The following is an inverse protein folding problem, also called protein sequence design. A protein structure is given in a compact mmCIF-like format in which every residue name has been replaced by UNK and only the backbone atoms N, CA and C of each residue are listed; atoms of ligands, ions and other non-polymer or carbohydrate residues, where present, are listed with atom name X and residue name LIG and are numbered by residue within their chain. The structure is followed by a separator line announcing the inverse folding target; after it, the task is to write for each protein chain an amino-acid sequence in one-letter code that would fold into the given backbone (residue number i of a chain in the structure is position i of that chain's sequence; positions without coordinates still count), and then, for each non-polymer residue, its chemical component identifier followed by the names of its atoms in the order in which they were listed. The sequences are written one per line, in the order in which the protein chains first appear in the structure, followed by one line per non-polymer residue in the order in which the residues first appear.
data_IF_103871799445
#
_entry.id   IF_103871799445
#
_cell.length_a   1.000
_cell.length_b   1.000
_cell.length_c   1.000
_cell.angle_alpha   90.00
_cell.angle_beta   90.00
_cell.angle_gamma   90.00
#
_symmetry.space_group_name_H-M   'P 1'
#
loop_
_entity.id
_entity.type
_entity.pdbx_description
1 polymer ?
#
# COMPACT_ATOMS: atom_id res chain seq x y z
N UNK A 1 -26.71 14.91 -1.05
CA UNK A 1 -26.10 15.46 -0.29
C UNK A 1 -27.14 16.86 0.55
N UNK A 2 -27.23 16.87 1.73
CA UNK A 2 -27.34 17.93 2.43
C UNK A 2 -26.29 18.71 2.97
N UNK A 3 -25.58 19.99 2.93
CA UNK A 3 -24.39 21.04 3.41
C UNK A 3 -25.13 21.49 4.15
N UNK A 4 -24.85 21.36 5.80
CA UNK A 4 -24.97 22.13 7.09
C UNK A 4 -23.90 23.07 7.74
N UNK A 5 -24.14 23.92 8.07
CA UNK A 5 -22.85 24.91 8.94
C UNK A 5 -22.81 23.87 10.41
N UNK A 6 -21.78 24.38 11.08
CA UNK A 6 -21.20 22.99 12.45
C UNK A 6 -22.00 22.05 12.02
N UNK A 7 -21.70 21.01 11.10
CA UNK A 7 -21.83 19.80 10.83
C UNK A 7 -20.62 19.15 11.89
N UNK A 8 -20.74 18.35 13.25
CA UNK A 8 -20.05 17.71 14.10
C UNK A 8 -18.73 16.84 13.37
N UNK A 9 -19.24 16.26 12.19
CA UNK A 9 -18.31 15.34 11.22
C UNK A 9 -18.09 15.99 9.99
N UNK A 10 -17.15 15.73 9.54
CA UNK A 10 -16.89 16.10 7.52
C UNK A 10 -18.80 15.33 6.97
N UNK A 11 -18.45 14.29 7.33
CA UNK A 11 -19.93 13.83 7.10
C UNK A 11 -20.83 12.56 7.36
N UNK A 12 -21.91 13.02 7.30
CA UNK A 12 -22.90 11.98 8.05
C UNK A 12 -24.00 10.86 7.63
N UNK A 13 -23.76 10.07 7.17
CA UNK A 13 -24.64 9.18 5.75
C UNK A 13 -25.74 8.70 7.08
N UNK A 14 -27.02 9.17 6.34
CA UNK A 14 -28.52 8.29 7.30
C UNK A 14 -28.77 7.81 5.76
N UNK A 15 -29.68 6.95 6.11
CA UNK A 15 -31.15 6.68 4.81
C UNK A 15 -31.52 7.45 4.31
N UNK A 16 -30.55 7.69 2.79
CA UNK A 16 -31.36 8.03 1.24
C UNK A 16 -30.71 9.79 1.95
N UNK A 17 -29.72 9.89 2.51
CA UNK A 17 -29.38 11.42 2.83
C UNK A 17 -27.77 11.31 3.77
N UNK A 18 -27.38 12.27 2.99
CA UNK A 18 -26.25 12.43 3.83
C UNK A 18 -26.31 13.78 4.11
N UNK A 19 -25.57 14.00 5.38
CA UNK A 19 -25.70 15.29 5.78
C UNK A 19 -23.60 15.57 5.49
N UNK A 20 -23.90 16.71 4.97
CA UNK A 20 -21.91 17.08 4.96
C UNK A 20 -21.99 18.09 5.53
N UNK A 21 -20.79 18.74 6.18
CA UNK A 21 -20.14 20.16 6.73
C UNK A 21 -20.20 20.44 5.42
N UNK A 22 -20.47 22.00 5.45
CA UNK A 22 -20.48 23.12 4.24
C UNK A 22 -18.98 23.49 4.14
N UNK A 23 -18.09 23.46 5.47
CA UNK A 23 -16.63 23.30 5.19
C UNK A 23 -16.22 22.54 4.32
N UNK A 24 -16.63 21.39 3.59
CA UNK A 24 -16.27 20.71 2.10
C UNK A 24 -16.55 21.33 0.95
N UNK A 25 -17.27 22.82 0.83
CA UNK A 25 -17.38 23.16 0.24
C UNK A 25 -16.38 24.75 -0.17
N UNK A 26 -15.38 24.25 -0.89
CA UNK A 26 -14.36 25.09 -1.60
C UNK A 26 -15.09 26.09 -2.83
N UNK A 27 -14.29 27.38 -2.70
CA UNK A 27 -14.38 28.15 -4.59
C UNK A 27 -13.63 27.14 -5.11
N UNK A 28 -13.82 27.50 -6.90
CA UNK A 28 -13.38 26.40 -7.87
C UNK A 28 -11.64 26.87 -8.24
N UNK A 29 -11.69 27.75 -7.42
CA UNK A 29 -9.83 27.67 -7.51
C UNK A 29 -9.07 27.65 -6.49
N UNK A 30 -9.45 27.00 -5.37
CA UNK A 30 -9.41 26.10 -4.50
C UNK A 30 -8.97 24.61 -4.80
N UNK A 31 -7.53 24.53 -5.56
CA UNK A 31 -7.66 23.13 -6.19
C UNK A 31 -7.02 21.99 -5.23
N UNK A 32 -6.33 22.57 -4.36
CA UNK A 32 -5.59 21.73 -3.31
C UNK A 32 -6.54 20.72 -2.73
N UNK A 33 -7.64 21.03 -2.28
CA UNK A 33 -8.74 20.13 -1.47
C UNK A 33 -9.73 19.56 -2.05
N UNK A 34 -9.34 19.31 -3.68
CA UNK A 34 -10.56 18.44 -4.66
C UNK A 34 -10.23 16.85 -4.23
N UNK A 35 -9.33 16.63 -3.78
CA UNK A 35 -9.01 15.28 -3.58
C UNK A 35 -9.88 14.80 -2.27
N UNK A 36 -9.28 15.73 -0.91
CA UNK A 36 -9.88 15.28 0.14
C UNK A 36 -11.34 15.69 0.26
N UNK A 37 -11.40 16.46 -0.08
CA UNK A 37 -13.24 16.91 -0.44
C UNK A 37 -14.22 15.94 -1.55
N UNK A 38 -13.64 15.13 -2.41
CA UNK A 38 -13.88 14.39 -3.20
C UNK A 38 -14.15 13.09 -2.46
N UNK A 39 -13.09 12.74 -1.48
CA UNK A 39 -12.96 11.22 -1.40
C UNK A 39 -13.77 11.35 0.10
N UNK A 40 -13.82 12.26 0.25
CA UNK A 40 -15.33 12.46 1.64
C UNK A 40 -16.70 12.47 1.26
N UNK A 41 -16.93 12.87 0.41
CA UNK A 41 -18.17 12.93 -0.86
C UNK A 41 -18.59 11.34 -0.95
N UNK A 42 -17.65 10.91 -1.90
CA UNK A 42 -17.89 9.43 -1.92
C UNK A 42 -17.82 8.39 -1.35
N UNK A 43 -17.23 8.73 0.03
CA UNK A 43 -17.24 8.02 1.09
C UNK A 43 -18.71 8.06 1.80
N UNK A 44 -19.52 9.37 1.87
CA UNK A 44 -20.26 9.40 2.25
C UNK A 44 -21.18 8.64 1.48
N UNK A 45 -21.74 8.86 0.02
CA UNK A 45 -22.09 8.21 -0.76
C UNK A 45 -21.60 6.44 -0.35
N UNK A 46 -21.07 5.75 -0.10
CA UNK A 46 -20.71 4.35 0.03
C UNK A 46 -21.11 4.03 1.19
N UNK A 47 -21.07 4.53 1.88
CA UNK A 47 -21.68 5.00 3.42
C UNK A 47 -23.69 4.27 3.24
N UNK A 48 -24.09 4.89 1.84
CA UNK A 48 -25.40 4.21 2.13
C UNK A 48 -25.42 2.72 1.63
N UNK A 49 -24.70 2.04 1.11
CA UNK A 49 -24.53 0.71 1.08
C UNK A 49 -23.62 0.08 2.20
N UNK A 50 -23.04 0.30 2.83
CA UNK A 50 -22.09 -0.21 3.73
C UNK A 50 -22.13 1.05 5.01
N UNK A 51 -23.04 0.38 6.00
CA UNK A 51 -23.00 1.24 7.29
C UNK A 51 -24.72 1.54 7.38
N UNK A 52 -25.63 1.71 5.92
CA UNK A 52 -27.10 2.14 6.28
C UNK A 52 -27.96 0.73 6.01
N UNK A 53 -27.32 0.86 4.56
CA UNK A 53 -28.45 -0.59 4.00
C UNK A 53 -27.43 -2.14 4.50
N UNK A 54 -25.87 -2.30 4.47
CA UNK A 54 -25.39 -3.19 5.61
C UNK A 54 -24.38 -3.02 6.26
N UNK A 55 -25.34 -3.36 7.95
CA UNK A 55 -25.32 -2.63 9.28
C UNK A 55 -24.37 -3.77 9.70
N UNK A 56 -23.52 -3.37 10.83
CA UNK A 56 -22.68 -4.51 12.05
C UNK A 56 -23.55 -5.13 12.26
N UNK A 57 -23.49 -6.36 12.82
CA UNK A 57 -24.61 -6.80 13.81
C UNK A 57 -24.26 -6.81 15.21
N UNK A 58 -22.90 -6.93 15.59
CA UNK A 58 -22.49 -6.05 16.76
C UNK A 58 -21.47 -5.41 16.80
N UNK A 59 -21.21 -4.35 17.38
CA UNK A 59 -20.01 -3.46 17.47
C UNK A 59 -18.96 -3.98 17.13
N UNK A 60 -18.11 -5.00 17.52
CA UNK A 60 -17.09 -5.54 17.46
C UNK A 60 -16.94 -5.83 15.67
N UNK A 61 -17.84 -5.86 14.62
CA UNK A 61 -18.04 -6.26 13.51
C UNK A 61 -17.98 -4.78 12.58
N UNK A 62 -18.27 -3.51 13.01
CA UNK A 62 -17.99 -2.15 12.38
C UNK A 62 -16.77 -2.22 11.48
N UNK A 63 -15.69 -2.90 12.00
CA UNK A 63 -14.58 -2.81 10.86
C UNK A 63 -14.98 -3.01 9.67
N UNK A 64 -15.75 -4.23 8.90
CA UNK A 64 -16.30 -4.92 8.21
C UNK A 64 -16.83 -3.78 7.07
N UNK A 65 -18.04 -3.43 7.53
CA UNK A 65 -18.43 -2.02 7.46
C UNK A 65 -18.32 -0.90 6.60
N UNK A 66 -17.23 0.00 7.75
CA UNK A 66 -16.18 0.69 7.53
C UNK A 66 -15.30 0.55 6.17
N UNK A 67 -15.05 -0.72 6.37
CA UNK A 67 -13.80 -1.33 5.64
C UNK A 67 -14.22 -1.11 4.46
N UNK A 68 -15.53 -1.59 3.96
CA UNK A 68 -15.90 -1.54 2.87
C UNK A 68 -16.36 -0.23 2.52
N UNK A 69 -16.69 0.08 2.84
CA UNK A 69 -17.29 1.75 2.30
C UNK A 69 -15.92 2.57 1.96
N UNK A 70 -14.99 2.02 2.96
CA UNK A 70 -13.54 2.95 2.43
C UNK A 70 -13.02 2.22 1.40
N UNK A 71 -13.26 1.25 1.19
CA UNK A 71 -12.74 0.18 0.05
C UNK A 71 -13.68 0.38 -1.57
N UNK A 72 -14.81 0.65 -1.06
CA UNK A 72 -15.45 1.38 -2.01
C UNK A 72 -15.14 2.69 -3.00
N UNK A 73 -14.83 3.63 -1.52
CA UNK A 73 -14.60 4.94 -2.06
C UNK A 73 -13.07 4.84 -2.28
N UNK A 74 -12.10 3.87 -2.12
CA UNK A 74 -10.76 4.06 -2.71
C UNK A 74 -10.49 3.49 -4.03
N UNK A 75 -11.54 2.69 -4.39
CA UNK A 75 -11.50 2.04 -5.85
C UNK A 75 -12.23 3.06 -6.63
N UNK A 76 -13.02 3.79 -6.49
CA UNK A 76 -13.62 4.79 -7.36
C UNK A 76 -12.52 5.72 -7.60
N UNK A 77 -12.26 6.32 -6.46
CA UNK A 77 -10.66 7.42 -6.58
C UNK A 77 -9.43 7.05 -7.34
N UNK A 78 -9.74 5.29 -7.11
CA UNK A 78 -8.57 4.97 -8.28
C UNK A 78 -8.64 5.22 -9.48
N UNK A 79 -9.79 4.84 -10.41
CA UNK A 79 -10.43 5.31 -11.15
C UNK A 79 -10.60 7.02 -12.16
N UNK A 80 -10.82 7.58 -10.79
CA UNK A 80 -10.81 9.13 -10.90
C UNK A 80 -9.05 9.76 -10.98
N UNK A 81 -8.28 9.58 -9.94
CA UNK A 81 -7.06 9.65 -10.09
C UNK A 81 -5.97 9.04 -10.85
N UNK A 82 -6.34 7.90 -11.24
CA UNK A 82 -5.25 6.97 -11.44
C UNK A 82 -4.55 6.11 -10.44
N UNK A 83 -3.51 5.08 -11.19
CA UNK A 83 -3.35 3.92 -10.15
C UNK A 83 -1.75 4.44 -9.23
N UNK A 84 -1.27 5.24 -9.84
CA UNK A 84 0.07 6.24 -8.87
C UNK A 84 -0.71 7.16 -7.69
N UNK A 85 -1.62 8.12 -8.29
CA UNK A 85 -2.45 8.17 -6.51
C UNK A 85 -2.72 7.53 -6.34
N UNK A 86 -3.32 6.32 -6.46
CA UNK A 86 -3.83 5.44 -5.59
C UNK A 86 -2.98 4.63 -4.36
N UNK A 87 -1.60 4.08 -5.36
CA UNK A 87 -1.00 3.50 -4.38
C UNK A 87 0.33 4.22 -3.47
N UNK A 88 0.52 5.53 -4.05
CA UNK A 88 0.88 6.38 -3.02
C UNK A 88 0.13 6.94 -1.79
N UNK A 89 -1.18 6.72 -1.72
CA UNK A 89 -1.92 7.18 -0.44
C UNK A 89 -2.18 5.71 0.17
N UNK A 90 -2.46 4.39 -0.56
CA UNK A 90 -2.36 3.14 0.13
C UNK A 90 -0.83 3.04 0.77
N UNK A 91 0.03 3.49 0.41
CA UNK A 91 1.50 3.50 1.13
C UNK A 91 1.51 4.74 2.18
N UNK A 92 0.84 5.60 2.14
CA UNK A 92 0.97 7.18 3.23
C UNK A 92 -0.33 6.52 4.38
N UNK A 93 -1.44 5.38 4.02
CA UNK A 93 -1.66 4.73 4.49
C UNK A 93 -1.46 3.55 5.45
N UNK A 94 -0.76 2.89 4.93
CA UNK A 94 -0.22 1.62 5.73
C UNK A 94 0.85 2.15 6.60
N UNK A 95 1.90 3.42 5.92
CA UNK A 95 2.65 3.43 7.15
C UNK A 95 2.14 4.26 8.32
N UNK A 96 1.04 5.25 8.12
CA UNK A 96 0.64 5.87 9.23
C UNK A 96 -0.18 4.83 10.09
N UNK A 97 -0.81 3.92 9.58
CA UNK A 97 -1.39 2.20 10.32
C UNK A 97 -0.17 1.77 11.35
N UNK A 98 0.93 1.78 10.71
CA UNK A 98 2.29 0.84 11.64
C UNK A 98 2.58 1.96 12.77
N UNK A 99 2.46 3.04 11.99
CA UNK A 99 3.09 4.16 13.30
C UNK A 99 1.93 4.20 14.19
N UNK A 100 0.72 4.48 14.20
CA UNK A 100 -0.39 4.25 14.84
C UNK A 100 -0.74 2.61 15.59
N UNK A 101 -0.67 1.58 15.29
CA UNK A 101 -0.83 0.61 15.78
C UNK A 101 -0.12 -0.11 16.89
N UNK A 102 0.48 0.59 17.71
CA UNK A 102 1.04 0.16 18.67
C UNK A 102 0.13 0.56 20.14
N UNK A 103 0.24 -0.17 21.18
CA UNK A 103 -0.29 -0.48 22.12
C UNK A 103 -1.97 -0.44 22.04
N UNK A 104 -2.45 -0.98 21.23
CA UNK A 104 -3.96 -0.62 20.45
C UNK A 104 -4.25 -2.01 20.54
N UNK A 105 -6.24 -2.15 20.86
CA UNK A 105 -6.65 -3.57 20.68
C UNK A 105 -6.75 -3.91 19.20
N UNK A 106 -7.25 -4.99 18.87
CA UNK A 106 -7.30 -5.69 17.77
C UNK A 106 -8.43 -4.71 16.92
N UNK A 107 -8.71 -4.22 15.61
CA UNK A 107 -9.89 -3.77 15.13
C UNK A 107 -11.37 -4.14 15.22
N UNK A 108 -11.33 -5.50 15.37
CA UNK A 108 -12.39 -6.57 16.12
C UNK A 108 -12.54 -5.77 17.57
N UNK A 109 -11.87 -6.14 18.58
CA UNK A 109 -12.04 -5.51 20.32
C UNK A 109 -12.02 -4.23 20.23
N UNK A 110 -11.95 -3.27 19.12
CA UNK A 110 -12.21 -1.90 19.27
C UNK A 110 -13.69 -1.52 18.91
N UNK A 111 -13.98 -2.63 18.03
CA UNK A 111 -15.37 -1.95 17.99
C UNK A 111 -16.57 -2.46 19.27
N UNK A 112 -16.06 -3.03 20.38
CA UNK A 112 -16.31 -3.08 21.22
C UNK A 112 -16.51 -1.84 22.33
N UNK A 113 -15.95 -1.04 21.87
CA UNK A 113 -15.71 0.24 22.51
C UNK A 113 -16.57 0.62 22.55
N UNK A 114 -17.59 1.09 24.06
CA UNK A 114 -19.37 1.82 23.82
C UNK A 114 -18.83 3.51 23.36
N UNK A 115 -19.10 3.92 22.73
CA UNK A 115 -18.61 5.31 22.34
C UNK A 115 -17.48 5.39 21.40
N UNK A 116 -16.95 4.60 20.25
CA UNK A 116 -15.58 5.21 19.73
C UNK A 116 -15.53 6.50 19.86
N UNK A 117 -13.79 6.75 20.02
CA UNK A 117 -13.58 8.30 20.12
C UNK A 117 -13.61 8.50 18.43
N UNK A 118 -13.38 9.67 18.23
CA UNK A 118 -12.55 10.52 16.95
C UNK A 118 -11.70 9.40 16.70
N UNK A 119 -10.42 9.43 16.92
CA UNK A 119 -9.08 9.11 16.81
C UNK A 119 -9.21 7.59 16.73
N UNK A 120 -10.05 6.63 17.26
CA UNK A 120 -10.36 5.38 17.04
C UNK A 120 -11.15 4.79 15.92
N UNK A 121 -12.01 5.41 15.84
CA UNK A 121 -12.97 5.40 14.11
C UNK A 121 -11.72 5.86 12.90
N UNK A 122 -10.74 7.05 13.35
CA UNK A 122 -10.28 7.17 12.21
C UNK A 122 -9.32 6.05 12.08
N UNK A 123 -8.46 5.93 13.50
CA UNK A 123 -7.72 4.50 13.41
C UNK A 123 -8.43 3.13 12.20
N UNK A 124 -9.72 2.92 12.72
CA UNK A 124 -10.67 1.73 11.92
C UNK A 124 -10.93 2.39 10.59
N UNK A 125 -10.78 3.21 10.23
CA UNK A 125 -10.82 3.72 8.85
C UNK A 125 -10.15 3.70 8.30
N UNK A 126 -8.34 3.86 8.66
CA UNK A 126 -7.14 3.51 8.17
C UNK A 126 -6.92 2.20 7.67
N UNK A 127 -6.96 1.42 8.63
CA UNK A 127 -6.57 0.15 8.80
C UNK A 127 -7.68 -0.69 8.24
N UNK A 128 -9.03 -0.95 8.78
CA UNK A 128 -9.69 -2.02 7.41
C UNK A 128 -9.71 -1.86 6.23
N UNK A 129 -9.78 -0.79 5.86
CA UNK A 129 -9.75 -0.57 3.81
C UNK A 129 -8.31 -1.68 3.71
N UNK A 130 -7.53 -1.26 4.35
CA UNK A 130 -5.86 -1.63 3.95
C UNK A 130 -6.27 -2.99 4.19
N UNK A 131 -7.33 -4.01 5.30
CA UNK A 131 -6.90 -5.28 5.78
C UNK A 131 -7.60 -5.42 4.46
N UNK A 132 -8.57 -4.92 4.11
CA UNK A 132 -9.69 -5.74 2.92
C UNK A 132 -8.60 -5.53 1.42
N UNK A 133 -7.97 -4.43 1.51
CA UNK A 133 -6.82 -4.58 0.51
C UNK A 133 -5.76 -5.60 -0.03
N UNK A 134 -5.23 -5.90 1.33
CA UNK A 134 -4.03 -6.85 1.40
C UNK A 134 -4.97 -8.73 1.35
N UNK A 135 -6.58 -8.56 1.70
CA UNK A 135 -7.02 -9.30 1.69
C UNK A 135 -7.32 -9.74 0.26
N UNK A 136 -7.81 -8.71 -0.98
CA UNK A 136 -7.77 -9.03 -2.21
C UNK A 136 -6.80 -9.23 -3.06
N UNK A 137 -5.63 -8.58 -2.39
CA UNK A 137 -4.42 -9.19 -2.69
C UNK A 137 -4.16 -10.75 -2.63
N UNK A 138 -4.35 -11.37 -1.38
CA UNK A 138 -4.12 -12.51 -1.56
C UNK A 138 -5.09 -13.50 -2.36
N UNK A 139 -6.87 -13.55 -2.12
CA UNK A 139 -7.48 -13.55 -2.53
C UNK A 139 -7.20 -14.50 -4.03
N UNK A 140 -6.81 -12.67 -5.10
CA UNK A 140 -6.70 -12.48 -6.49
C UNK A 140 -5.31 -13.51 -6.35
N UNK A 141 -4.28 -13.47 -5.84
CA UNK A 141 -3.33 -14.41 -6.43
C UNK A 141 -3.65 -16.10 -5.93
N UNK A 142 -4.33 -16.56 -5.20
CA UNK A 142 -5.04 -17.79 -5.08
C UNK A 142 -5.87 -17.81 -6.43
N UNK A 143 -6.35 -17.22 -6.90
CA UNK A 143 -8.16 -17.50 -7.73
C UNK A 143 -7.51 -17.14 -9.37
N UNK A 144 -6.29 -16.06 -8.81
CA UNK A 144 -6.09 -15.81 -10.29
C UNK A 144 -7.17 -14.24 -10.96
N UNK A 145 -8.27 -14.22 -10.04
CA UNK A 145 -9.05 -12.97 -10.37
C UNK A 145 -9.38 -12.07 -9.30
N UNK A 146 -9.52 -10.80 -9.83
CA UNK A 146 -9.83 -9.53 -8.72
C UNK A 146 -11.12 -10.31 -8.00
N UNK A 147 -11.23 -10.50 -6.41
CA UNK A 147 -12.30 -11.16 -6.70
C UNK A 147 -12.98 -9.89 -5.11
N UNK A 148 -12.00 -9.13 -4.79
CA UNK A 148 -12.90 -8.53 -3.13
C UNK A 148 -14.08 -7.24 -4.20
N UNK A 149 -14.19 -7.15 -5.16
CA UNK A 149 -15.45 -6.53 -5.76
C UNK A 149 -16.04 -7.22 -5.92
N UNK A 150 -16.43 -7.79 -6.21
CA UNK A 150 -17.12 -9.30 -6.71
C UNK A 150 -17.87 -9.68 -5.20
N UNK A 151 -16.72 -10.34 -4.05
CA UNK A 151 -17.60 -10.26 -2.71
C UNK A 151 -18.29 -9.53 -2.25
N UNK A 152 -17.76 -7.97 -1.95
CA UNK A 152 -18.64 -6.83 -1.67
C UNK A 152 -20.37 -7.13 -2.81
N UNK A 153 -20.17 -6.87 -3.80
CA UNK A 153 -21.05 -6.55 -4.69
C UNK A 153 -22.39 -8.01 -4.71
N UNK A 154 -21.68 -9.43 -3.85
CA UNK A 154 -21.97 -10.50 -3.47
C UNK A 154 -23.09 -10.37 -2.12
N UNK A 155 -22.48 -9.49 -1.37
CA UNK A 155 -22.75 -9.35 0.18
C UNK A 155 -23.69 -8.07 0.01
N UNK A 156 -24.15 -7.09 -0.72
CA UNK A 156 -25.28 -6.62 -1.38
C UNK A 156 -26.13 -7.13 -1.55
N UNK A 157 -26.48 -7.86 -2.92
CA UNK A 157 -27.52 -8.59 -3.62
C UNK A 157 -27.86 -9.71 -2.34
N UNK A 158 -26.72 -10.34 -1.75
CA UNK A 158 -27.50 -11.23 -0.29
C UNK A 158 -28.37 -10.18 0.49
N UNK A 159 -28.03 -9.02 0.95
CA UNK A 159 -28.72 -8.08 2.04
C UNK A 159 -29.66 -8.11 1.15
N UNK A 160 -30.08 -7.32 -0.18
CA UNK A 160 -30.96 -7.27 -0.73
C UNK A 160 -32.23 -8.29 -1.07
N UNK A 161 -31.60 -9.65 -0.87
CA UNK A 161 -32.69 -10.67 -1.04
C UNK A 161 -33.32 -11.50 -0.07
N UNK A 162 -32.42 -10.41 1.50
CA UNK A 162 -32.69 -10.90 2.26
C UNK A 162 -32.11 -12.40 3.08
N UNK A 163 -31.13 -12.69 1.90
CA UNK A 163 -29.91 -14.08 3.07
C UNK A 163 -29.71 -13.27 3.54
N UNK A 164 -29.00 -12.51 4.10
CA UNK A 164 -28.41 -11.48 5.34
C UNK A 164 -29.76 -11.19 6.18
N UNK A 165 -29.93 -11.45 7.49
CA UNK A 165 -31.12 -10.79 8.21
C UNK A 165 -31.27 -9.62 8.90
N UNK A 166 -32.04 -8.53 8.42
CA UNK A 166 -32.24 -7.32 8.59
C UNK A 166 -30.79 -6.49 7.95
N UNK A 167 -30.10 -7.05 7.45
CA UNK A 167 -28.93 -6.67 6.60
C UNK A 167 -27.59 -6.30 7.97
N UNK A 168 -27.81 -7.32 8.81
CA UNK A 168 -26.52 -7.80 9.80
C UNK A 168 -25.75 -8.72 9.61
N UNK A 169 -24.61 -7.88 8.97
CA UNK A 169 -23.20 -8.80 8.78
C UNK A 169 -22.56 -9.08 9.87
N UNK A 170 -21.87 -10.22 9.94
CA UNK A 170 -20.82 -10.59 11.25
C UNK A 170 -19.51 -10.73 10.62
N UNK A 171 -18.31 -10.54 11.44
CA UNK A 171 -16.88 -10.83 10.66
C UNK A 171 -16.98 -12.52 9.99
N UNK A 172 -17.35 -13.45 11.28
CA UNK A 172 -17.50 -14.71 10.81
C UNK A 172 -17.95 -15.17 9.14
N UNK A 173 -19.52 -14.51 9.24
CA UNK A 173 -20.49 -14.50 8.08
C UNK A 173 -19.36 -14.07 6.44
N UNK A 174 -18.70 -12.47 6.85
CA UNK A 174 -18.00 -12.13 5.71
C UNK A 174 -16.91 -13.28 5.42
N UNK A 175 -15.97 -13.29 6.51
CA UNK A 175 -14.77 -14.26 6.53
C UNK A 175 -15.74 -15.88 5.28
N UNK A 176 -16.31 -16.09 5.93
CA UNK A 176 -16.89 -17.41 5.31
C UNK A 176 -16.79 -17.03 3.55
N UNK A 177 -17.45 -15.98 3.34
CA UNK A 177 -18.16 -15.58 1.82
C UNK A 177 -16.70 -15.15 1.46
N UNK A 178 -16.07 -14.37 1.94
CA UNK A 178 -14.38 -14.57 1.33
C UNK A 178 -13.73 -15.55 0.61
N UNK A 179 -13.74 -16.54 1.72
CA UNK A 179 -13.33 -18.38 1.66
C UNK A 179 -14.17 -18.83 0.63
N UNK A 180 -15.23 -18.89 0.40
CA UNK A 180 -16.40 -19.34 -0.36
C UNK A 180 -15.99 -18.91 -1.75
N UNK A 181 -15.48 -17.44 -1.91
CA UNK A 181 -15.56 -17.09 -2.94
C UNK A 181 -13.96 -17.19 -3.62
N UNK A 182 -13.17 -16.80 -2.92
CA UNK A 182 -11.90 -16.89 -3.42
C UNK A 182 -11.35 -18.17 -2.93
N UNK A 183 -11.81 -19.35 -2.57
CA UNK A 183 -11.35 -20.81 -2.60
C UNK A 183 -10.22 -20.68 -1.84
N UNK A 184 -10.50 -20.07 -0.69
CA UNK A 184 -8.77 -19.74 0.11
C UNK A 184 -9.42 -20.00 2.01
N UNK A 185 -8.56 -20.84 2.44
CA UNK A 185 -8.43 -20.67 3.83
C UNK A 185 -8.11 -19.44 4.40
N UNK A 186 -8.66 -18.52 5.17
CA UNK A 186 -8.36 -17.31 5.45
C UNK A 186 -8.62 -17.66 7.41
N UNK A 187 -8.51 -18.34 7.89
CA UNK A 187 -8.15 -18.64 9.64
C UNK A 187 -7.61 -17.98 9.75
N UNK A 188 -5.70 -18.17 9.38
CA UNK A 188 -5.00 -17.53 9.69
C UNK A 188 -4.52 -15.88 9.70
N UNK A 189 -5.30 -15.73 8.05
CA UNK A 189 -5.17 -14.43 8.04
C UNK A 189 -6.38 -13.26 8.83
N UNK A 190 -7.44 -14.41 8.95
CA UNK A 190 -8.21 -13.05 10.38
C UNK A 190 -7.51 -12.98 11.67
N UNK A 191 -7.18 -14.28 12.25
CA UNK A 191 -6.62 -13.83 13.39
C UNK A 191 -5.10 -13.07 13.75
N UNK A 192 -4.14 -12.85 11.94
CA UNK A 192 -3.09 -11.75 12.63
C UNK A 192 -3.52 -10.38 11.71
N UNK A 193 -4.96 -10.00 11.39
CA UNK A 193 -5.24 -9.16 11.04
C UNK A 193 -6.19 -8.00 11.46
N UNK A 194 -6.90 -9.16 11.71
CA UNK A 194 -8.65 -8.72 12.74
C UNK A 194 -8.81 -8.59 14.16
N UNK A 195 -8.13 -10.02 14.30
CA UNK A 195 -8.42 -10.21 15.54
C UNK A 195 -7.20 -10.23 16.61
N UNK A 196 -5.67 -10.16 16.23
CA UNK A 196 -4.30 -10.11 16.15
C UNK A 196 -4.33 -8.13 16.41
N UNK A 197 -3.60 -7.63 17.36
CA UNK A 197 -2.60 -6.35 17.04
C UNK A 197 -1.32 -6.25 16.84
N UNK A 198 -1.52 -4.73 16.63
CA UNK A 198 -0.11 -4.44 15.90
C UNK A 198 -0.07 -4.71 14.08
N UNK A 199 1.18 -4.10 13.62
CA UNK A 199 1.44 -4.14 12.65
C UNK A 199 3.23 -4.88 12.52
N UNK A 200 3.44 -5.40 11.61
CA UNK A 200 4.98 -6.43 11.35
C UNK A 200 5.78 -5.59 11.22
N UNK A 201 7.15 -5.44 11.57
CA UNK A 201 8.50 -4.63 11.25
C UNK A 201 9.31 -5.12 10.78
N UNK A 202 9.58 -5.17 9.46
CA UNK A 202 10.23 -6.16 8.56
C UNK A 202 12.15 -5.51 8.67
N UNK A 203 13.44 -6.23 8.87
CA UNK A 203 14.46 -5.78 8.84
C UNK A 203 15.27 -6.24 7.99
N UNK A 204 15.43 -6.25 6.69
CA UNK A 204 15.94 -7.49 5.93
C UNK A 204 17.75 -6.97 5.49
N UNK A 205 18.04 -8.02 5.18
CA UNK A 205 19.61 -7.40 5.13
C UNK A 205 20.00 -8.77 3.48
N UNK A 206 20.42 -8.19 2.70
CA UNK A 206 20.95 -8.94 1.25
C UNK A 206 22.46 -8.83 0.95
N UNK A 207 22.90 -10.10 0.56
CA UNK A 207 24.15 -10.32 0.38
C UNK A 207 24.41 -11.19 -1.02
N UNK A 208 24.96 -10.74 -1.94
CA UNK A 208 25.22 -11.10 -3.47
C UNK A 208 26.47 -12.47 -3.24
N UNK A 209 25.61 -13.83 -3.15
CA UNK A 209 27.64 -14.62 -3.36
C UNK A 209 27.40 -15.14 -4.99
N UNK A 210 28.93 -14.46 -5.20
CA UNK A 210 29.28 -14.42 -6.69
C UNK A 210 29.43 -15.75 -6.88
N UNK A 211 30.20 -16.90 -5.49
CA UNK A 211 29.99 -18.33 -6.22
C UNK A 211 28.92 -19.15 -6.66
N UNK A 212 27.87 -19.03 -5.70
CA UNK A 212 26.58 -20.00 -6.03
C UNK A 212 25.62 -18.86 -7.04
N UNK A 213 25.99 -17.88 -7.48
CA UNK A 213 24.90 -16.95 -7.71
C UNK A 213 23.55 -16.92 -7.41
N UNK A 214 23.82 -16.45 -6.12
CA UNK A 214 22.28 -16.06 -5.34
C UNK A 214 22.66 -15.23 -4.60
N UNK A 215 21.49 -14.58 -4.14
CA UNK A 215 21.12 -13.45 -3.11
C UNK A 215 21.31 -14.04 -1.64
N UNK A 216 21.56 -14.21 -1.06
CA UNK A 216 21.41 -14.92 1.12
C UNK A 216 20.74 -13.19 0.79
N UNK A 217 19.51 -13.85 1.42
CA UNK A 217 18.67 -12.48 2.07
C UNK A 217 18.32 -13.11 3.61
N UNK A 218 18.48 -11.86 4.41
CA UNK A 218 17.63 -12.72 5.98
C UNK A 218 16.88 -11.82 6.10
N UNK A 219 15.63 -11.55 6.68
CA UNK A 219 14.17 -11.37 6.76
C UNK A 219 14.21 -11.71 8.45
N UNK A 220 14.72 -10.30 9.19
CA UNK A 220 14.11 -10.58 10.53
C UNK A 220 12.64 -9.62 11.10
N UNK A 221 11.86 -9.98 12.04
CA UNK A 221 10.63 -9.29 12.97
C UNK A 221 11.22 -8.86 13.76
N UNK A 222 11.66 -7.13 13.83
CA UNK A 222 11.26 -6.90 14.98
C UNK A 222 10.44 -5.31 15.92
N UNK A 223 9.18 -5.90 15.29
CA UNK A 223 7.82 -5.26 16.28
C UNK A 223 7.87 -5.75 17.49
N UNK A 224 8.10 -6.75 18.43
CA UNK A 224 8.66 -6.98 19.79
C UNK A 224 9.33 -6.16 20.67
N UNK A 225 11.10 -5.88 19.51
CA UNK A 225 11.83 -5.29 20.17
C UNK A 225 11.34 -3.89 20.31
N UNK A 226 10.42 -3.38 20.20
CA UNK A 226 10.25 -1.89 20.77
C UNK A 226 9.47 -1.73 22.38
N UNK A 227 10.80 -0.53 22.89
CA UNK A 227 10.65 -0.64 24.10
C UNK A 227 8.89 -0.24 24.37
N UNK A 228 8.58 -0.61 25.27
CA UNK A 228 6.85 -0.65 25.89
C UNK A 228 6.96 0.73 27.20
N UNK A 229 8.15 1.64 26.88
CA UNK A 229 7.87 2.69 27.40
C UNK A 229 6.58 3.49 27.19
N UNK A 230 5.80 3.59 28.49
CA UNK A 230 4.99 4.40 28.06
C UNK A 230 4.98 5.71 28.87
N UNK A 231 5.43 6.46 27.51
CA UNK A 231 5.50 7.86 27.98
C UNK A 231 4.37 8.58 28.41
N UNK A 232 4.07 8.73 29.73
CA UNK A 232 2.84 9.25 30.62
C UNK A 232 2.55 10.68 30.03
N UNK A 233 2.18 10.88 28.67
CA UNK A 233 1.58 11.98 27.83
C UNK A 233 0.32 12.09 28.51
N UNK A 234 -0.53 13.60 27.93
CA UNK A 234 -2.08 13.84 28.34
C UNK A 234 -2.54 12.65 27.77
N UNK A 235 -2.57 12.27 26.71
CA UNK A 235 -3.43 11.55 25.99
C UNK A 235 -3.40 10.13 26.39
N UNK A 236 -2.13 9.63 27.27
CA UNK A 236 -2.33 8.02 27.80
C UNK A 236 -3.04 8.01 28.88
N UNK A 237 -3.04 9.02 29.53
CA UNK A 237 -4.02 8.77 30.72
C UNK A 237 -5.36 8.98 30.42
N UNK A 238 -6.07 9.66 29.74
CA UNK A 238 -7.29 9.08 29.33
C UNK A 238 -7.67 7.81 28.61
N UNK A 239 -6.68 7.98 28.08
CA UNK A 239 -6.86 6.02 27.40
C UNK A 239 -6.66 5.13 27.98
N UNK A 240 -6.42 5.39 29.29
CA UNK A 240 -5.37 3.97 30.06
C UNK A 240 -7.22 4.39 31.05
N UNK A 241 -7.52 5.29 31.85
CA UNK A 241 -8.96 5.36 32.12
C UNK A 241 -10.00 4.43 31.30
N UNK A 242 -9.85 4.87 30.34
CA UNK A 242 -11.00 4.62 28.86
C UNK A 242 -10.96 2.81 29.05
N UNK A 243 -9.27 2.71 28.92
CA UNK A 243 -9.75 0.33 29.07
C UNK A 243 -10.00 0.21 30.13
N UNK A 244 -9.65 0.48 31.49
CA UNK A 244 -10.05 0.75 32.71
C UNK A 244 -11.75 0.30 32.91
N UNK A 245 -12.16 1.56 32.40
CA UNK A 245 -13.38 1.60 32.51
C UNK A 245 -14.63 0.83 31.67
N UNK A 246 -14.15 0.29 30.67
CA UNK A 246 -14.31 -0.47 29.37
C UNK A 246 -14.36 -1.61 29.22
N UNK A 247 -12.99 -2.57 30.04
CA UNK A 247 -12.56 -3.81 30.42
C UNK A 247 -11.84 -4.28 28.78
N UNK A 248 -11.81 -3.02 27.59
CA UNK A 248 -10.91 -3.24 26.20
C UNK A 248 -9.74 -3.13 26.59
N UNK A 249 -8.50 -3.59 26.24
CA UNK A 249 -7.38 -3.29 26.67
C UNK A 249 -6.40 -3.34 25.56
N UNK A 250 -5.17 -2.88 25.60
CA UNK A 250 -4.40 -2.70 24.26
C UNK A 250 -4.15 -4.42 24.36
N UNK A 251 -3.67 -4.74 23.01
CA UNK A 251 -3.54 -6.20 22.67
C UNK A 251 -2.23 -5.98 22.51
N UNK A 252 -1.21 -7.25 23.14
CA UNK A 252 -0.19 -7.63 22.87
C UNK A 252 0.05 -7.41 21.29
N UNK A 253 1.36 -6.84 20.92
CA UNK A 253 2.13 -7.05 19.29
C UNK A 253 2.29 -8.13 19.38
N UNK A 254 1.51 -8.68 17.68
CA UNK A 254 1.78 -10.21 17.69
C UNK A 254 3.01 -10.28 17.34
N UNK A 255 4.46 -11.59 18.21
CA UNK A 255 5.62 -11.51 17.65
C UNK A 255 5.72 -11.88 16.78
N UNK A 256 5.09 -12.61 15.90
CA UNK A 256 5.61 -13.81 14.09
C UNK A 256 4.16 -13.14 13.53
N UNK A 257 4.39 -12.60 12.43
CA UNK A 257 3.44 -12.58 11.25
C UNK A 257 3.56 -13.16 10.35
N UNK A 258 2.97 -14.34 9.89
CA UNK A 258 3.28 -15.12 8.75
C UNK A 258 2.48 -14.92 7.45
N UNK A 259 3.49 -15.54 6.06
CA UNK A 259 2.40 -15.41 4.82
C UNK A 259 3.85 -15.56 3.68
N UNK A 260 2.98 -15.07 2.59
CA UNK A 260 3.61 -14.90 1.24
C UNK A 260 4.07 -13.63 1.18
N UNK A 261 5.54 -13.63 0.83
CA UNK A 261 5.90 -11.84 0.20
C UNK A 261 6.53 -12.27 -1.06
N UNK A 262 6.19 -11.25 -2.01
CA UNK A 262 7.27 -11.14 -3.15
C UNK A 262 8.11 -10.21 -3.28
N UNK A 263 9.51 -10.55 -3.63
CA UNK A 263 10.33 -9.98 -3.81
C UNK A 263 10.73 -9.44 -5.23
N UNK A 264 11.28 -8.77 -5.45
CA UNK A 264 11.13 -8.09 -6.52
C UNK A 264 12.86 -7.84 -6.74
N UNK A 265 13.67 -8.83 -7.53
CA UNK A 265 15.55 -8.46 -7.97
C UNK A 265 15.44 -7.72 -9.42
N UNK A 266 16.12 -6.59 -9.15
CA UNK A 266 16.04 -5.87 -10.60
C UNK A 266 17.42 -6.30 -11.15
N UNK A 267 17.52 -6.59 -12.11
CA UNK A 267 18.90 -7.69 -12.29
C UNK A 267 19.32 -6.12 -13.22
N UNK A 268 20.52 -6.27 -13.65
CA UNK A 268 21.25 -5.81 -14.88
C UNK A 268 21.17 -5.56 -16.23
N UNK A 269 19.71 -6.53 -16.89
CA UNK A 269 19.31 -6.38 -18.08
C UNK A 269 17.98 -5.00 -17.54
N UNK A 270 17.69 -4.72 -16.33
CA UNK A 270 16.45 -4.02 -16.12
C UNK A 270 15.29 -4.78 -16.15
N UNK A 271 15.14 -6.21 -15.65
CA UNK A 271 14.00 -7.35 -16.02
C UNK A 271 13.95 -7.22 -14.40
N UNK A 272 12.52 -7.18 -13.76
CA UNK A 272 12.53 -7.56 -12.25
C UNK A 272 12.34 -8.59 -12.59
N UNK A 273 12.77 -9.62 -11.92
CA UNK A 273 12.65 -11.03 -11.71
C UNK A 273 11.69 -11.55 -10.14
N UNK A 274 10.52 -12.17 -10.03
CA UNK A 274 9.87 -12.01 -8.89
C UNK A 274 9.78 -13.28 -8.56
N UNK A 275 10.11 -13.00 -6.85
CA UNK A 275 10.86 -14.52 -6.25
C UNK A 275 9.78 -14.43 -4.93
N UNK A 276 8.60 -14.97 -5.16
CA UNK A 276 7.72 -15.48 -3.55
C UNK A 276 8.43 -15.91 -2.71
N UNK A 277 9.03 -15.65 -1.72
CA UNK A 277 9.06 -15.95 -0.17
C UNK A 277 8.14 -16.38 0.55
N UNK A 278 8.33 -17.91 1.72
CA UNK A 278 7.51 -17.63 3.17
C UNK A 278 7.94 -17.01 4.42
N UNK A 279 7.42 -16.17 4.54
CA UNK A 279 7.56 -16.00 6.17
C UNK A 279 7.16 -16.62 6.76
N UNK A 280 7.24 -17.46 7.88
CA UNK A 280 7.12 -18.48 9.04
C UNK A 280 7.55 -18.18 10.53
N UNK A 281 8.77 -17.50 10.46
CA UNK A 281 9.56 -16.76 11.60
C UNK A 281 9.91 -15.75 11.59
N UNK A 282 10.19 -15.39 13.44
CA UNK A 282 10.73 -14.14 13.19
C UNK A 282 11.98 -13.73 12.74
N UNK A 283 12.84 -14.63 12.63
CA UNK A 283 14.16 -14.59 11.67
C UNK A 283 14.07 -15.95 10.36
N UNK A 284 13.92 -15.25 8.99
CA UNK A 284 13.79 -16.16 7.92
C UNK A 284 14.76 -16.04 7.20
N UNK A 285 15.78 -17.18 6.56
CA UNK A 285 16.85 -16.71 5.28
C UNK A 285 16.07 -17.70 4.36
N UNK A 286 16.96 -16.98 3.53
CA UNK A 286 16.58 -17.46 1.79
C UNK A 286 17.59 -16.84 1.47
N UNK A 287 17.36 -18.09 0.03
CA UNK A 287 19.01 -18.22 -1.14
C UNK A 287 17.87 -17.85 -2.59
N UNK A 288 17.86 -16.91 -3.04
CA UNK A 288 16.94 -16.79 -4.21
C UNK A 288 17.96 -16.48 -5.16
N UNK A 289 17.77 -17.78 -6.25
CA UNK A 289 18.77 -17.54 -7.45
C UNK A 289 18.65 -16.19 -8.40
N UNK A 290 20.12 -16.53 -8.67
CA UNK A 290 20.41 -15.08 -9.39
C UNK A 290 20.76 -15.42 -11.02
N UNK A 291 20.08 -14.86 -11.90
CA UNK A 291 19.92 -14.80 -13.90
C UNK A 291 21.12 -14.44 -14.32
N UNK A 292 22.08 -14.12 -13.57
CA UNK A 292 23.19 -13.26 -14.60
C UNK A 292 24.09 -14.26 -15.67
N UNK A 293 23.51 -15.24 -15.73
CA UNK A 293 24.12 -15.91 -17.26
C UNK A 293 23.37 -15.90 -18.26
N UNK A 294 22.48 -15.61 -17.82
CA UNK A 294 21.26 -15.46 -19.45
C UNK A 294 21.14 -13.79 -19.96
N UNK A 295 21.93 -12.86 -18.74
CA UNK A 295 21.54 -11.46 -19.07
C UNK A 295 22.55 -11.13 -20.53
N UNK A 296 23.77 -11.55 -20.79
CA UNK A 296 24.19 -11.18 -22.41
C UNK A 296 23.44 -11.77 -23.57
N UNK A 297 22.93 -13.02 -23.26
CA UNK A 297 21.85 -13.31 -24.50
C UNK A 297 20.72 -12.81 -24.82
N UNK A 298 20.34 -12.71 -23.78
CA UNK A 298 18.44 -12.23 -23.46
C UNK A 298 18.81 -10.68 -24.13
N UNK A 299 19.93 -9.92 -23.13
CA UNK A 299 19.73 -8.18 -23.82
C UNK A 299 20.61 -8.38 -25.22
N UNK A 300 21.63 -9.61 -25.88
CA UNK A 300 21.40 -8.94 -27.30
C UNK A 300 20.50 -9.16 -28.14
N UNK A 301 19.68 -10.46 -27.45
CA UNK A 301 18.12 -10.76 -28.11
C UNK A 301 16.94 -9.95 -27.79
N UNK A 302 16.66 -9.12 -27.13
CA UNK A 302 15.68 -8.18 -26.75
C UNK A 302 15.97 -6.54 -27.65
N UNK A 303 17.41 -6.76 -27.78
CA UNK A 303 18.25 -5.02 -28.74
C UNK A 303 17.92 -5.41 -30.05
N UNK A 304 17.87 -6.80 -30.48
CA UNK A 304 17.66 -7.08 -31.77
C UNK A 304 16.23 -7.24 -32.07
N UNK A 305 15.49 -7.78 -30.87
CA UNK A 305 13.72 -7.67 -31.14
C UNK A 305 13.09 -6.40 -31.18
N UNK A 306 14.05 -5.21 -30.84
CA UNK A 306 13.19 -4.13 -30.36
C UNK A 306 13.85 -2.87 -31.96
N UNK A 307 14.84 -3.30 -32.19
CA UNK A 307 14.71 -2.89 -33.80
C UNK A 307 14.80 -3.65 -34.68
N UNK A 308 13.95 -5.03 -34.37
CA UNK A 308 12.87 -5.55 -35.39
C UNK A 308 11.30 -4.95 -35.20
N UNK A 309 10.95 -4.63 -34.12
CA UNK A 309 9.71 -4.23 -33.56
C UNK A 309 9.57 -2.60 -34.13
N UNK A 310 11.18 -1.53 -34.04
CA UNK A 310 11.25 -0.59 -34.63
C UNK A 310 10.92 -0.31 -36.65
N UNK A 311 11.08 -1.65 -36.83
CA UNK A 311 11.17 -1.67 -38.52
C UNK A 311 9.79 -1.86 -38.50
N UNK A 312 8.81 -2.92 -38.12
CA UNK A 312 7.47 -2.93 -38.47
C UNK A 312 7.14 -4.31 -38.93
N UNK A 313 7.79 -5.57 -38.13
CA UNK A 313 7.56 -6.70 -38.68
C UNK A 313 7.28 -7.49 -37.66
N UNK A 314 6.86 -7.45 -36.39
CA UNK A 314 6.37 -8.91 -35.25
C UNK A 314 5.13 -8.70 -34.71
N UNK A 315 4.60 -9.49 -35.38
CA UNK A 315 3.27 -9.52 -34.48
C UNK A 315 2.75 -9.52 -32.78
N UNK A 316 4.19 -10.02 -31.94
CA UNK A 316 3.86 -10.60 -31.20
C UNK A 316 4.37 -9.08 -30.32
N UNK A 317 4.06 -7.87 -30.93
CA UNK A 317 4.85 -6.40 -30.15
C UNK A 317 3.73 -5.96 -28.92
N UNK A 318 2.53 -6.96 -29.22
CA UNK A 318 1.40 -6.90 -27.92
C UNK A 318 1.75 -7.20 -26.53
N UNK A 319 2.63 -7.76 -26.25
CA UNK A 319 3.50 -7.87 -25.21
C UNK A 319 4.32 -7.57 -24.60
N UNK A 320 4.80 -6.66 -25.28
CA UNK A 320 5.86 -5.61 -24.93
C UNK A 320 5.65 -4.28 -24.48
N UNK A 321 4.50 -3.73 -24.64
CA UNK A 321 3.35 -2.89 -24.49
C UNK A 321 2.76 -3.32 -23.00
N UNK A 322 2.72 -4.04 -22.83
CA UNK A 322 2.14 -4.63 -21.20
C UNK A 322 3.17 -4.23 -20.26
N UNK A 323 4.54 -4.88 -20.67
CA UNK A 323 5.43 -4.93 -19.74
C UNK A 323 6.41 -3.11 -19.29
N UNK A 324 6.07 -2.32 -20.43
CA UNK A 324 6.53 -1.30 -20.63
C UNK A 324 5.48 0.15 -19.57
N UNK A 325 4.40 -0.55 -19.45
CA UNK A 325 3.00 0.14 -18.92
C UNK A 325 3.06 -0.47 -17.46
N UNK A 326 3.40 -1.31 -17.42
CA UNK A 326 3.64 -1.99 -16.01
C UNK A 326 4.96 -1.24 -15.21
N UNK A 327 5.98 -0.54 -15.44
CA UNK A 327 6.95 0.72 -14.81
C UNK A 327 6.53 1.31 -15.18
N UNK A 328 5.97 2.01 -15.65
CA UNK A 328 5.03 3.12 -15.57
C UNK A 328 3.90 3.43 -14.77
N UNK A 329 3.43 2.20 -14.15
CA UNK A 329 2.48 1.74 -13.43
C UNK A 329 1.02 2.74 -13.47
N UNK A 330 0.52 1.96 -14.31
CA UNK A 330 -0.93 2.21 -14.94
C UNK A 330 -1.85 3.37 -14.52
N UNK A 331 -0.61 4.76 -14.63
CA UNK A 331 -0.60 6.58 -14.85
C UNK A 331 -1.51 6.52 -15.75
N UNK A 332 -1.03 6.34 -17.41
CA UNK A 332 -1.28 6.67 -18.56
C UNK A 332 -2.19 5.51 -19.24
N UNK A 333 -3.75 5.79 -19.20
CA UNK A 333 -4.50 4.61 -19.87
C UNK A 333 -4.94 4.38 -21.08
N UNK A 334 -4.23 6.32 -21.43
CA UNK A 334 -4.33 5.84 -23.35
C UNK A 334 -3.15 6.78 -24.00
N UNK A 335 -2.79 6.03 -25.04
CA UNK A 335 -1.98 7.16 -26.30
C UNK A 335 -1.92 8.83 -25.80
N UNK A 336 -3.55 8.91 -26.39
CA UNK A 336 -3.47 10.61 -25.54
C UNK A 336 -2.77 11.20 -24.74
N UNK A 337 -3.26 10.56 -23.42
CA UNK A 337 -2.67 10.75 -22.49
C UNK A 337 -0.93 10.95 -21.99
N UNK A 338 -0.54 9.83 -23.12
CA UNK A 338 0.99 9.68 -23.21
C UNK A 338 1.55 10.77 -23.51
N UNK A 339 0.87 10.96 -25.02
CA UNK A 339 1.41 12.57 -26.29
C UNK A 339 1.04 13.40 -25.06
N UNK A 340 -0.01 14.07 -24.46
CA UNK A 340 -0.18 15.20 -23.81
C UNK A 340 0.63 15.43 -22.37
N UNK A 341 1.41 14.52 -21.86
CA UNK A 341 2.47 14.14 -20.66
C UNK A 341 3.59 14.60 -21.55
N UNK A 342 3.86 14.58 -22.42
CA UNK A 342 5.25 14.99 -23.44
C UNK A 342 6.27 13.74 -22.45
N UNK A 343 5.93 12.42 -22.71
CA UNK A 343 6.77 11.72 -21.90
C UNK A 343 8.13 11.60 -23.26
N UNK A 344 9.28 11.74 -22.79
CA UNK A 344 10.05 11.57 -23.39
C UNK A 344 10.55 10.24 -23.19
N UNK A 345 10.51 9.25 -24.17
CA UNK A 345 11.64 7.79 -23.96
C UNK A 345 13.28 8.37 -23.77
N UNK A 346 13.73 7.30 -23.27
CA UNK A 346 15.01 7.26 -22.90
C UNK A 346 16.07 7.76 -24.14
N UNK A 347 17.30 8.45 -24.30
CA UNK A 347 17.82 8.57 -25.10
C UNK A 347 18.20 7.38 -25.33
N UNK A 348 18.52 6.95 -26.67
CA UNK A 348 19.62 5.77 -26.85
C UNK A 348 21.24 5.75 -25.95
N UNK A 349 21.66 7.05 -25.84
CA UNK A 349 22.69 7.55 -25.30
C UNK A 349 22.26 7.30 -23.55
N UNK A 350 21.42 7.28 -23.38
CA UNK A 350 20.86 6.89 -22.03
C UNK A 350 20.77 5.28 -21.89
N UNK A 351 20.43 4.80 -22.74
CA UNK A 351 19.81 3.35 -22.96
C UNK A 351 21.34 2.97 -22.99
N UNK A 352 22.58 3.10 -23.59
CA UNK A 352 23.64 2.37 -23.60
C UNK A 352 24.61 3.04 -23.08
N UNK A 353 24.49 4.54 -22.08
CA UNK A 353 24.99 4.27 -20.75
C UNK A 353 24.69 3.67 -19.61
N UNK A 354 23.04 3.32 -19.48
CA UNK A 354 22.77 2.20 -18.89
C UNK A 354 23.29 0.63 -19.08
N UNK A 355 23.65 0.53 -20.06
CA UNK A 355 23.85 -0.64 -20.45
C UNK A 355 25.16 -1.14 -19.74
N UNK A 356 25.89 0.09 -19.76
CA UNK A 356 27.38 -0.28 -19.29
C UNK A 356 27.56 -0.21 -17.84
N UNK A 357 26.70 0.37 -17.02
CA UNK A 357 26.58 0.15 -15.11
C UNK A 357 25.66 -0.92 -15.15
N UNK A 358 26.16 -1.99 -14.20
CA UNK A 358 25.21 -2.63 -13.36
C UNK A 358 24.35 -1.89 -12.36
N UNK A 359 23.73 -1.96 -12.86
CA UNK A 359 22.23 -1.48 -11.72
C UNK A 359 21.45 -2.93 -11.26
N UNK A 360 21.37 -2.61 -10.37
CA UNK A 360 20.77 -3.89 -9.59
C UNK A 360 20.31 -3.54 -7.76
N UNK A 361 18.82 -3.51 -7.90
CA UNK A 361 18.49 -2.94 -6.64
C UNK A 361 17.43 -4.20 -6.28
N UNK A 362 16.72 -4.15 -5.25
CA UNK A 362 16.09 -5.03 -4.71
C UNK A 362 14.63 -4.60 -4.24
N UNK A 363 13.37 -4.72 -4.65
CA UNK A 363 12.34 -4.52 -3.51
C UNK A 363 11.53 -5.47 -3.30
N UNK A 364 11.00 -4.88 -2.02
CA UNK A 364 10.27 -5.80 -1.24
C UNK A 364 9.18 -5.03 -1.06
N UNK A 365 8.33 -6.81 -1.16
CA UNK A 365 6.42 -5.91 -0.99
C UNK A 365 5.72 -4.94 -2.04
N UNK A 366 6.62 -4.85 -3.31
CA UNK A 366 6.53 -3.86 -4.08
C UNK A 366 5.07 -3.70 -4.75
N UNK A 367 4.02 -4.63 -3.91
CA UNK A 367 2.45 -4.86 -4.14
C UNK A 367 1.76 -4.56 -3.25
N UNK A 368 1.95 -4.17 -2.26
CA UNK A 368 1.44 -3.42 -0.68
C UNK A 368 0.59 -5.07 -0.32
N UNK A 369 1.36 -6.68 -0.52
CA UNK A 369 0.27 -7.39 -0.01
C UNK A 369 0.67 -7.39 1.65
N UNK A 370 1.63 -6.39 2.74
CA UNK A 370 2.01 -6.49 3.72
C UNK A 370 1.14 -4.98 4.06
N UNK A 371 0.86 -4.77 5.30
CA UNK A 371 0.60 -3.85 6.21
C UNK A 371 2.03 -3.68 6.84
N UNK A 372 2.90 -2.77 6.50
CA UNK A 372 3.98 -3.58 7.26
C UNK A 372 4.95 -2.00 7.37
N UNK A 373 6.34 -1.53 7.82
CA UNK A 373 7.21 -0.99 7.60
C UNK A 373 8.57 -1.96 7.29
N UNK A 374 9.24 -1.75 6.07
CA UNK A 374 10.36 -2.28 5.77
C UNK A 374 11.38 -1.72 5.37
N UNK A 375 12.40 -2.06 6.06
CA UNK A 375 13.94 -1.63 6.40
C UNK A 375 14.48 -2.63 5.75
N UNK A 376 15.32 -2.34 4.37
CA UNK A 376 16.17 -3.38 3.70
C UNK A 376 17.44 -2.34 3.69
N UNK A 377 18.42 -3.00 3.64
CA UNK A 377 20.17 -2.43 3.54
C UNK A 377 20.42 -2.80 2.59
N UNK A 378 20.32 -1.68 1.49
CA UNK A 378 21.23 -1.70 0.11
C UNK A 378 22.75 -0.94 0.43
N UNK A 379 23.45 -1.47 -0.39
CA UNK A 379 24.62 -0.47 -0.81
C UNK A 379 23.96 0.99 -1.37
N UNK A 380 24.59 1.95 -1.23
CA UNK A 380 24.33 3.52 -1.58
C UNK A 380 24.38 3.20 -3.13
N UNK A 381 24.87 2.71 -4.06
CA UNK A 381 24.82 2.84 -5.57
C UNK A 381 23.64 1.71 -5.94
N UNK A 382 23.04 0.88 -5.55
CA UNK A 382 21.60 0.57 -5.20
C UNK A 382 20.61 1.05 -5.43
N UNK A 383 20.68 1.92 -3.95
CA UNK A 383 19.79 3.11 -3.84
C UNK A 383 19.51 3.97 -4.94
N UNK A 384 20.75 4.51 -5.57
CA UNK A 384 21.21 4.99 -6.76
C UNK A 384 20.52 4.84 -8.29
N UNK A 385 21.10 3.29 -8.35
CA UNK A 385 20.30 2.55 -9.67
C UNK A 385 18.41 2.58 -9.64
N UNK A 386 18.10 2.40 -8.22
CA UNK A 386 17.10 2.21 -8.25
C UNK A 386 16.09 3.84 -8.33
N UNK A 387 16.77 4.81 -7.67
CA UNK A 387 16.15 6.07 -8.18
C UNK A 387 15.96 6.60 -9.65
N UNK A 388 17.02 6.03 -10.14
CA UNK A 388 17.36 6.62 -11.51
C UNK A 388 16.51 5.54 -12.79
N UNK A 389 16.48 4.20 -12.31
CA UNK A 389 15.74 2.83 -13.19
C UNK A 389 14.69 2.72 -12.98
N UNK A 390 14.25 3.14 -12.03
CA UNK A 390 12.58 2.45 -11.38
C UNK A 390 11.67 3.85 -11.34
N UNK A 391 11.11 3.25 -12.64
CA UNK A 391 9.84 4.21 -13.12
C UNK A 391 8.58 4.33 -12.10
N UNK A 392 8.78 3.62 -10.98
CA UNK A 392 7.27 3.66 -9.88
C UNK A 392 8.05 4.69 -8.95
N UNK A 393 6.90 5.05 -9.02
CA UNK A 393 6.70 6.37 -8.07
C UNK A 393 7.17 6.10 -6.95
N UNK A 394 6.43 5.25 -6.20
CA UNK A 394 6.72 4.86 -4.69
C UNK A 394 8.02 4.19 -4.93
N UNK A 395 8.88 3.49 -5.58
CA UNK A 395 9.98 3.09 -5.56
C UNK A 395 10.78 4.12 -5.05
N UNK A 396 11.01 4.99 -5.86
CA UNK A 396 11.61 6.59 -5.83
C UNK A 396 11.54 7.32 -4.64
N UNK A 397 10.17 7.21 -4.23
CA UNK A 397 9.45 7.91 -2.96
C UNK A 397 10.25 7.11 -1.59
N UNK A 398 10.47 5.85 -1.66
CA UNK A 398 10.94 4.87 -0.56
C UNK A 398 12.66 4.81 -0.53
N UNK A 399 12.98 5.63 -1.96
CA UNK A 399 14.83 5.65 -1.99
C UNK A 399 14.90 7.10 -1.27
N UNK A 400 13.87 8.40 -1.92
CA UNK A 400 14.22 9.61 -1.06
C UNK A 400 14.54 9.50 0.57
N UNK A 401 12.93 8.96 0.86
CA UNK A 401 13.13 8.75 2.53
C UNK A 401 14.14 8.02 3.09
N UNK A 402 14.66 7.36 2.31
CA UNK A 402 16.22 5.97 3.13
C UNK A 402 17.25 7.01 3.06
N UNK A 403 17.54 7.68 1.80
CA UNK A 403 18.77 8.57 1.53
C UNK A 403 18.42 9.78 2.62
N UNK A 404 17.21 10.18 2.85
CA UNK A 404 17.44 11.64 3.75
C UNK A 404 17.38 11.56 5.14
N UNK A 405 17.07 9.78 5.32
CA UNK A 405 16.91 9.58 7.00
C UNK A 405 18.75 9.39 7.84
N UNK A 406 18.50 10.18 8.71
CA UNK A 406 19.93 10.49 9.05
C UNK A 406 20.98 9.63 9.62
N UNK A 407 19.99 7.94 9.96
CA UNK A 407 21.17 7.08 10.12
C UNK A 407 22.47 6.89 9.14
N UNK A 408 22.83 7.35 8.07
CA UNK A 408 23.58 7.41 7.13
C UNK A 408 24.10 8.48 6.33
N UNK A 409 24.49 9.97 7.38
CA UNK A 409 24.82 11.00 7.69
C UNK A 409 26.51 10.71 6.74
N UNK A 410 27.33 9.54 6.91
CA UNK A 410 28.17 9.40 5.90
C UNK A 410 28.42 9.66 4.77
N UNK A 411 26.83 9.58 3.64
CA UNK A 411 26.97 9.75 2.11
C UNK A 411 26.66 11.20 1.86
N UNK A 412 26.70 11.81 2.43
CA UNK A 412 26.47 13.54 2.18
C UNK A 412 27.05 13.69 1.04
N UNK A 413 28.01 13.13 0.35
CA UNK A 413 28.13 13.70 -1.28
C UNK A 413 27.33 13.01 -1.98
N UNK A 414 26.65 11.89 -1.67
CA UNK A 414 25.82 10.91 -2.63
C UNK A 414 24.38 11.75 -2.71
N UNK A 415 23.78 12.74 -1.78
CA UNK A 415 23.11 13.43 -1.54
C UNK A 415 23.06 14.42 -2.14
N UNK A 416 24.31 15.52 -2.59
CA UNK A 416 24.67 16.40 -3.28
C UNK A 416 24.72 15.91 -4.44
N UNK A 417 25.19 14.92 -4.81
CA UNK A 417 25.24 14.44 -6.67
C UNK A 417 23.93 14.13 -6.94
N UNK A 418 22.87 13.68 -6.70
CA UNK A 418 21.75 13.36 -6.37
C UNK A 418 20.65 15.01 -6.46
N UNK A 419 20.98 15.99 -5.74
CA UNK A 419 20.46 16.77 -5.99
C UNK A 419 20.80 18.02 -7.27
N UNK A 420 22.42 18.16 -7.40
CA UNK A 420 22.65 18.56 -9.02
C UNK A 420 22.29 17.91 -10.27
N UNK A 421 21.88 16.51 -10.31
CA UNK A 421 21.59 15.76 -11.86
C UNK A 421 20.21 15.62 -11.84
N UNK A 422 19.23 15.66 -10.41
CA UNK A 422 17.61 15.60 -10.60
C UNK A 422 17.15 17.36 -10.64
N UNK A 423 17.80 18.13 -10.66
CA UNK A 423 17.67 19.62 -11.15
C UNK A 423 17.02 19.65 -12.92
N UNK A 424 16.47 18.54 -13.15
CA UNK A 424 16.12 18.41 -14.48
C UNK A 424 14.79 17.65 -14.49
N UNK A 425 14.49 17.04 -13.76
CA UNK A 425 13.05 16.43 -12.83
C UNK A 425 12.91 17.16 -12.19
N UNK A 426 12.22 18.42 -11.99
CA UNK A 426 11.36 19.04 -11.13
C UNK A 426 9.48 18.16 -10.22
N UNK A 427 10.16 17.48 -9.46
CA UNK A 427 9.07 17.45 -8.44
C UNK A 427 9.56 18.37 -7.09
N UNK A 428 9.14 19.17 -7.01
CA UNK A 428 8.84 20.36 -5.72
C UNK A 428 8.93 19.49 -4.58
N UNK A 429 10.15 18.96 -4.17
CA UNK A 429 10.10 17.73 -2.89
C UNK A 429 9.85 18.77 -1.86
N UNK A 430 9.36 20.41 -1.51
CA UNK A 430 9.33 20.87 -0.51
C UNK A 430 7.65 20.58 0.33
N UNK A 431 6.49 20.55 -0.70
CA UNK A 431 5.19 19.64 -0.01
C UNK A 431 5.26 18.50 0.29
N UNK A 432 6.22 17.32 0.29
CA UNK A 432 6.27 15.93 0.61
C UNK A 432 6.84 16.11 2.33
N UNK A 433 7.69 17.64 2.88
CA UNK A 433 8.59 17.24 3.99
C UNK A 433 7.84 18.85 4.74
N UNK A 434 6.73 19.50 5.18
CA UNK A 434 6.85 20.24 5.67
C UNK A 434 7.41 20.67 6.91
N UNK A 435 8.17 19.84 7.64
CA UNK A 435 8.60 20.43 8.97
C UNK A 435 10.33 20.76 9.16
N UNK A 436 10.88 20.49 7.86
CA UNK A 436 12.57 20.49 8.10
C UNK A 436 13.17 22.17 8.24
N UNK A 437 12.21 23.02 8.49
CA UNK A 437 12.62 24.51 8.57
C UNK A 437 12.49 25.23 10.05
N UNK A 438 12.48 23.60 11.18
CA UNK A 438 12.21 24.32 12.36
C UNK A 438 13.48 23.96 13.29
N UNK A 439 14.91 24.41 12.97
CA UNK A 439 16.09 24.47 13.77
C UNK A 439 16.94 25.46 13.15
#
# INVERSE_FOLDING_TARGET
MCFVDDAPEPTLPTACLSICSSHLLFPEDVIDTIYDTTRALVYALSCQWAGVNLIPKDPADTWVTVGIAWYITDAFMKNLCGNNEYRFRLKQMSDKVCDMDFERPSIYEMGNIVKLDPSELEFIALKAPLVLFILDRRLTKASGKATMARIVSRLFIAARAGDVPNGAITSAYFQKTCERLGHAKLDSFFQQWVYGAGCPRFQATQRFNKKKLVVEMMIKQVQSDQPTTRDLEKNTFMRDVKEEMRGVYAGSVQPVFTGSMTIRIHEADGTPYEHIVEIKEGVTKFEIPYNTKYKRLKRNKRQKERAAAATGSDPNAETQEDVLLYCLGDVLQSDEEMQDWKLADWSKEDEDRMGQESYEWIRMDADFEWICKLSLVMPGYMYLSQLQQDRDVIAQLEVGINLLSPVDCTNSSIVLTIYGRTKRASVDFHNICPDIDGS
#
